data_IF_150173552586
#
_entry.id   IF_150173552586
#
_cell.length_a   1.000
_cell.length_b   1.000
_cell.length_c   1.000
_cell.angle_alpha   90.00
_cell.angle_beta   90.00
_cell.angle_gamma   90.00
#
_symmetry.space_group_name_H-M   'P 1'
#
loop_
_entity.id
_entity.type
_entity.pdbx_description
1 polymer ?
#
# COMPACT_ATOMS: atom_id res chain seq x y z
N UNK A 1 29.11 -5.44 7.68
CA UNK A 1 29.35 -4.28 8.61
C UNK A 1 29.12 -3.01 8.21
N UNK A 2 28.61 -2.12 9.11
CA UNK A 2 28.97 -0.98 8.51
C UNK A 2 30.25 0.11 9.23
N UNK A 3 30.90 -0.08 7.88
CA UNK A 3 31.90 0.78 8.46
C UNK A 3 32.14 2.12 7.35
N UNK A 4 32.32 3.49 8.64
CA UNK A 4 32.20 4.25 7.58
C UNK A 4 31.22 4.93 7.68
N UNK A 5 29.99 4.66 7.99
CA UNK A 5 28.41 4.97 7.18
C UNK A 5 28.04 4.55 5.62
N UNK A 6 28.46 2.97 5.75
CA UNK A 6 28.30 1.88 4.32
C UNK A 6 27.75 0.94 4.46
N UNK A 7 26.98 0.62 3.83
CA UNK A 7 26.35 -0.60 3.94
C UNK A 7 27.42 -1.68 3.16
N UNK A 8 27.99 -3.12 3.55
CA UNK A 8 29.06 -3.60 2.49
C UNK A 8 28.00 -5.59 3.52
N UNK A 9 27.84 -6.04 2.37
CA UNK A 9 27.96 -7.66 2.92
C UNK A 9 28.84 -8.58 1.88
N UNK A 10 29.93 -8.92 2.58
CA UNK A 10 30.75 -10.24 1.70
C UNK A 10 30.40 -11.49 1.06
N UNK A 11 30.20 -12.11 0.37
CA UNK A 11 30.14 -13.10 -0.04
C UNK A 11 28.74 -13.65 0.23
N UNK A 12 27.62 -13.27 0.11
CA UNK A 12 26.39 -13.17 0.13
C UNK A 12 25.81 -14.94 -0.57
N UNK A 13 25.48 -15.22 1.06
CA UNK A 13 25.22 -16.70 0.25
C UNK A 13 23.72 -17.40 0.59
N UNK A 14 23.05 -16.54 1.85
CA UNK A 14 21.65 -16.58 2.32
C UNK A 14 20.73 -15.51 2.55
N UNK A 15 19.48 -15.74 1.77
CA UNK A 15 18.75 -14.92 2.34
C UNK A 15 17.62 -15.71 3.28
N UNK A 16 17.62 -14.53 4.00
CA UNK A 16 16.56 -14.87 4.95
C UNK A 16 15.43 -13.96 5.28
N UNK A 17 14.23 -14.45 5.06
CA UNK A 17 12.89 -13.83 5.06
C UNK A 17 12.40 -13.76 6.37
N UNK A 18 11.62 -12.94 7.15
CA UNK A 18 11.14 -12.87 7.89
C UNK A 18 9.53 -11.86 8.06
N UNK A 19 8.66 -12.16 8.48
CA UNK A 19 7.16 -11.94 8.38
C UNK A 19 6.13 -13.02 7.19
N UNK A 20 5.66 -12.15 6.24
CA UNK A 20 4.47 -12.61 5.20
C UNK A 20 5.29 -11.92 3.82
N UNK A 21 4.61 -12.66 2.41
CA UNK A 21 4.47 -12.02 1.26
C UNK A 21 3.56 -12.50 0.24
N UNK A 22 2.96 -12.02 -0.44
CA UNK A 22 2.27 -12.65 -1.70
C UNK A 22 3.27 -12.79 -2.59
N UNK A 23 4.78 -12.53 -2.88
CA UNK A 23 5.38 -12.70 -3.65
C UNK A 23 6.83 -13.61 -3.21
N UNK A 24 6.65 -14.37 -2.58
CA UNK A 24 8.16 -15.16 -2.05
C UNK A 24 8.41 -16.04 -2.92
N UNK A 25 7.08 -17.01 -4.01
CA UNK A 25 7.10 -18.05 -4.68
C UNK A 25 8.56 -16.95 -5.82
N UNK A 26 8.22 -15.79 -6.36
CA UNK A 26 9.08 -15.03 -7.24
C UNK A 26 10.31 -14.62 -6.29
N UNK A 27 10.20 -14.17 -5.87
CA UNK A 27 12.11 -13.93 -4.58
C UNK A 27 12.63 -14.98 -4.56
N UNK A 28 11.81 -16.29 -4.43
CA UNK A 28 12.78 -17.89 -4.27
C UNK A 28 13.44 -17.96 -5.69
N UNK A 29 12.75 -18.00 -6.60
CA UNK A 29 13.04 -18.15 -8.07
C UNK A 29 14.54 -17.20 -7.71
N UNK A 30 14.10 -16.01 -8.05
CA UNK A 30 15.50 -15.39 -8.34
C UNK A 30 16.82 -15.50 -7.15
N UNK A 31 16.43 -16.28 -6.05
CA UNK A 31 17.41 -16.20 -5.03
C UNK A 31 18.07 -17.45 -5.68
N UNK A 32 17.62 -18.46 -6.01
CA UNK A 32 17.81 -19.92 -6.90
C UNK A 32 18.77 -19.28 -8.07
N UNK A 33 18.14 -18.36 -9.00
CA UNK A 33 19.53 -17.93 -10.10
C UNK A 33 20.69 -17.30 -9.24
N UNK A 34 20.25 -16.49 -8.57
CA UNK A 34 21.25 -15.92 -7.91
C UNK A 34 22.72 -17.25 -7.12
N UNK A 35 21.94 -18.14 -6.89
CA UNK A 35 22.82 -19.74 -6.12
C UNK A 35 22.38 -19.17 -4.89
N UNK A 36 21.73 -18.52 -4.14
CA UNK A 36 21.07 -17.95 -2.87
C UNK A 36 20.84 -19.11 -2.11
N UNK A 37 20.47 -19.76 -0.60
CA UNK A 37 19.97 -20.46 0.04
C UNK A 37 19.05 -19.31 0.84
N UNK A 38 17.10 -20.15 0.37
CA UNK A 38 16.43 -19.08 1.12
C UNK A 38 15.69 -19.85 1.88
N UNK A 39 15.45 -18.78 3.48
CA UNK A 39 15.13 -19.18 4.49
C UNK A 39 13.84 -18.66 4.75
N UNK A 40 12.16 -18.91 5.11
CA UNK A 40 11.49 -18.66 5.27
C UNK A 40 10.61 -18.44 6.31
N UNK A 41 10.72 -17.19 7.38
CA UNK A 41 10.36 -17.52 8.98
C UNK A 41 9.16 -16.51 9.28
N UNK A 42 8.54 -16.98 9.58
CA UNK A 42 6.93 -16.23 10.00
C UNK A 42 6.04 -16.24 11.66
N UNK A 43 5.29 -15.62 12.04
CA UNK A 43 4.78 -16.07 13.22
C UNK A 43 3.88 -16.89 12.32
N UNK A 44 2.79 -17.67 13.88
CA UNK A 44 1.54 -18.50 13.56
C UNK A 44 0.58 -17.59 13.33
N UNK A 45 0.16 -16.77 13.54
CA UNK A 45 -0.90 -15.25 13.08
C UNK A 45 -0.68 -15.15 11.43
N UNK A 46 0.41 -15.09 11.13
CA UNK A 46 0.43 -14.77 9.53
C UNK A 46 1.22 -16.01 8.48
N UNK A 47 1.37 -17.16 9.21
CA UNK A 47 1.68 -18.54 8.53
C UNK A 47 0.28 -18.75 7.13
N UNK A 48 -0.87 -17.79 8.10
CA UNK A 48 -2.24 -18.57 6.89
C UNK A 48 -2.06 -17.69 5.80
N UNK A 49 -1.41 -16.54 5.55
CA UNK A 49 -1.28 -15.75 4.74
C UNK A 49 -0.16 -16.65 3.40
N UNK A 50 0.53 -17.33 4.13
CA UNK A 50 1.97 -17.93 3.11
C UNK A 50 1.23 -19.41 2.35
N UNK A 51 1.47 -18.93 0.80
CA UNK A 51 1.12 -20.40 -0.28
C UNK A 51 1.64 -21.77 0.40
N UNK A 52 0.44 -22.62 0.33
CA UNK A 52 0.88 -23.72 1.29
C UNK A 52 1.84 -24.77 0.74
N UNK A 53 2.41 -24.46 -0.41
CA UNK A 53 3.40 -25.18 -1.58
C UNK A 53 4.86 -24.38 -0.75
N UNK A 54 4.80 -23.61 -0.17
CA UNK A 54 6.15 -22.80 0.45
C UNK A 54 6.67 -23.32 1.76
N UNK A 55 7.37 -23.94 1.86
CA UNK A 55 8.47 -24.10 3.39
C UNK A 55 8.64 -23.08 4.04
N UNK A 56 7.99 -23.27 5.50
CA UNK A 56 8.15 -22.24 6.08
C UNK A 56 8.84 -22.32 7.52
N UNK A 57 9.67 -22.00 8.83
CA UNK A 57 9.19 -22.14 9.97
C UNK A 57 8.45 -21.15 10.64
N UNK A 58 7.97 -21.54 12.21
CA UNK A 58 6.87 -20.43 12.79
C UNK A 58 7.78 -20.76 13.83
N UNK A 59 7.81 -19.16 14.32
CA UNK A 59 8.58 -18.89 15.40
C UNK A 59 7.71 -17.44 16.00
N UNK A 60 7.18 -17.35 16.83
CA UNK A 60 6.66 -16.39 17.26
C UNK A 60 6.94 -15.14 18.04
N UNK A 61 8.26 -15.65 18.82
CA UNK A 61 9.47 -14.24 18.87
C UNK A 61 10.79 -14.46 18.38
N UNK A 62 11.74 -13.80 18.45
CA UNK A 62 13.12 -13.53 18.52
C UNK A 62 13.61 -13.95 19.44
N UNK A 63 13.48 -15.22 20.15
CA UNK A 63 13.96 -15.77 21.25
C UNK A 63 15.11 -16.68 21.12
N UNK A 64 15.44 -17.87 21.94
CA UNK A 64 16.94 -18.34 21.87
C UNK A 64 16.56 -19.73 21.06
N UNK A 65 15.36 -20.41 21.16
CA UNK A 65 15.15 -21.01 20.20
C UNK A 65 15.52 -20.90 18.50
N UNK A 66 14.68 -19.23 18.13
CA UNK A 66 15.03 -18.68 17.04
C UNK A 66 16.41 -18.58 16.62
N UNK A 67 17.34 -17.76 17.62
CA UNK A 67 18.51 -18.04 16.98
C UNK A 67 19.28 -19.14 17.39
N UNK A 68 19.05 -20.01 17.47
CA UNK A 68 19.25 -21.22 17.53
C UNK A 68 19.15 -22.37 16.16
N UNK A 69 18.42 -21.71 15.82
CA UNK A 69 17.84 -22.31 14.41
C UNK A 69 18.35 -21.48 13.38
N UNK A 70 18.71 -20.59 13.33
CA UNK A 70 19.28 -19.52 12.84
C UNK A 70 20.86 -20.08 12.05
N UNK A 71 21.35 -20.01 14.06
CA UNK A 71 22.48 -20.11 13.86
C UNK A 71 23.26 -21.69 12.88
N UNK A 72 22.63 -22.41 13.05
CA UNK A 72 22.74 -23.83 12.62
C UNK A 72 22.32 -24.05 11.10
N UNK A 73 21.76 -22.87 10.48
CA UNK A 73 21.24 -23.44 9.20
C UNK A 73 21.89 -22.07 8.28
N UNK A 74 22.60 -20.93 8.83
CA UNK A 74 22.89 -20.12 8.27
C UNK A 74 24.56 -19.49 8.73
N UNK A 75 24.84 -19.23 7.73
CA UNK A 75 26.37 -18.14 8.64
C UNK A 75 25.65 -16.59 8.31
N UNK A 76 25.69 -16.23 9.47
CA UNK A 76 25.22 -14.41 9.45
C UNK A 76 25.74 -13.05 8.93
N UNK A 77 27.22 -13.61 8.74
CA UNK A 77 27.99 -12.97 8.25
C UNK A 77 28.06 -12.73 6.88
N UNK A 78 27.32 -13.69 5.63
CA UNK A 78 27.28 -13.65 4.68
C UNK A 78 25.48 -13.89 3.95
N UNK A 79 25.03 -13.48 5.20
CA UNK A 79 23.18 -13.83 5.09
C UNK A 79 22.67 -12.02 5.32
N UNK A 80 21.76 -11.79 3.97
CA UNK A 80 20.72 -10.97 4.42
C UNK A 80 19.07 -11.30 5.18
N UNK A 81 19.32 -10.45 6.51
CA UNK A 81 17.75 -10.92 7.15
C UNK A 81 16.69 -9.53 6.44
N UNK A 82 15.83 -10.14 5.21
CA UNK A 82 14.81 -9.01 4.96
C UNK A 82 13.50 -9.02 5.84
N UNK A 83 12.85 -8.16 6.43
CA UNK A 83 11.98 -7.87 7.15
C UNK A 83 11.09 -7.60 5.64
N UNK A 84 9.57 -8.45 5.47
CA UNK A 84 8.57 -8.13 4.64
C UNK A 84 7.60 -8.44 5.32
N UNK A 85 6.75 -7.05 5.84
CA UNK A 85 5.51 -6.80 6.41
C UNK A 85 5.56 -8.04 7.95
N UNK A 86 6.83 -8.28 8.60
CA UNK A 86 7.23 -8.84 9.78
C UNK A 86 6.42 -7.89 10.87
N UNK A 87 5.82 -8.72 11.84
CA UNK A 87 5.51 -8.39 12.89
C UNK A 87 6.06 -8.26 14.69
N UNK A 88 7.64 -8.47 14.08
CA UNK A 88 8.25 -9.01 15.15
C UNK A 88 8.79 -7.16 15.52
N UNK A 89 9.09 -7.01 16.89
CA UNK A 89 9.71 -6.07 17.08
C UNK A 89 11.26 -6.06 17.34
N UNK A 90 12.19 -5.40 16.74
CA UNK A 90 13.42 -5.85 16.38
C UNK A 90 13.98 -4.61 17.60
N UNK A 91 14.90 -5.42 18.52
CA UNK A 91 15.23 -4.42 19.60
C UNK A 91 17.16 -4.31 19.31
N UNK A 92 17.67 -3.07 19.69
CA UNK A 92 19.07 -2.65 19.47
C UNK A 92 20.06 -3.62 19.52
N UNK A 93 19.68 -4.45 20.62
CA UNK A 93 20.88 -5.50 21.17
C UNK A 93 20.62 -6.70 19.71
N UNK A 94 19.55 -6.97 19.34
CA UNK A 94 19.22 -7.78 18.95
C UNK A 94 19.74 -7.68 17.09
N UNK A 95 19.38 -6.57 16.74
CA UNK A 95 19.58 -5.91 15.08
C UNK A 95 21.46 -5.85 15.13
N UNK A 96 22.16 -5.32 16.31
CA UNK A 96 23.88 -5.40 16.25
C UNK A 96 24.46 -6.42 16.11
N UNK A 97 23.92 -7.44 17.38
CA UNK A 97 24.58 -8.31 17.90
C UNK A 97 24.46 -10.35 17.52
N UNK A 98 23.00 -9.90 16.65
CA UNK A 98 22.51 -11.12 16.17
C UNK A 98 22.56 -11.08 14.54
N UNK A 99 22.06 -10.10 14.42
CA UNK A 99 21.65 -10.00 13.23
C UNK A 99 22.72 -8.67 12.09
N UNK A 100 23.86 -8.87 13.03
CA UNK A 100 25.32 -8.15 12.34
C UNK A 100 24.88 -6.87 11.67
N UNK A 101 24.17 -6.24 12.20
CA UNK A 101 23.42 -5.11 11.02
C UNK A 101 23.18 -5.28 9.76
N UNK A 102 22.79 -6.65 9.32
CA UNK A 102 22.28 -7.36 7.95
C UNK A 102 20.73 -7.61 7.97
N UNK A 103 20.49 -6.74 8.59
CA UNK A 103 18.67 -6.95 8.79
C UNK A 103 18.29 -5.69 8.39
N UNK A 104 17.32 -5.96 7.13
CA UNK A 104 17.01 -4.30 6.30
C UNK A 104 15.30 -4.94 6.12
N UNK A 105 14.64 -3.89 5.70
CA UNK A 105 13.44 -3.81 4.75
C UNK A 105 13.36 -3.47 3.65
N UNK A 106 12.37 -4.18 2.79
CA UNK A 106 12.01 -3.36 1.44
C UNK A 106 10.65 -2.35 1.61
N UNK A 107 10.76 -1.02 1.33
CA UNK A 107 9.54 -0.12 1.42
C UNK A 107 9.04 0.51 0.41
N UNK A 108 7.84 0.52 -0.09
CA UNK A 108 7.25 1.23 -1.00
C UNK A 108 7.06 2.13 -1.49
N UNK A 109 7.65 2.94 -0.50
CA UNK A 109 7.09 4.55 -0.51
C UNK A 109 8.44 5.65 -0.02
N UNK A 110 8.43 6.59 -0.59
CA UNK A 110 9.42 7.76 -0.63
C UNK A 110 9.22 8.08 0.91
N UNK A 111 10.71 7.36 1.73
CA UNK A 111 10.78 7.94 3.12
C UNK A 111 11.55 8.70 3.06
N UNK A 112 11.83 9.81 4.24
CA UNK A 112 10.36 10.07 4.96
C UNK A 112 9.67 10.53 4.41
N UNK A 113 9.50 11.56 3.38
CA UNK A 113 8.41 12.41 2.94
C UNK A 113 7.19 11.57 2.99
N UNK A 114 7.21 10.47 2.52
CA UNK A 114 5.55 9.87 2.76
C UNK A 114 5.72 9.02 3.50
N UNK A 115 5.33 9.25 4.92
CA UNK A 115 5.87 7.74 5.80
C UNK A 115 4.22 7.40 6.40
N UNK A 116 4.01 6.36 6.80
CA UNK A 116 2.67 6.30 7.54
C UNK A 116 2.02 4.93 6.09
N UNK A 117 0.49 5.27 6.30
CA UNK A 117 -0.40 4.18 5.51
C UNK A 117 -1.14 4.50 4.51
N UNK A 118 -2.39 3.87 3.87
CA UNK A 118 -2.73 3.96 3.03
C UNK A 118 -2.26 5.02 1.79
N UNK A 119 -1.00 4.67 1.27
CA UNK A 119 -0.15 5.02 0.71
C UNK A 119 -0.95 5.12 -0.89
N UNK A 120 -1.12 4.00 -1.30
CA UNK A 120 -1.73 4.83 -2.96
C UNK A 120 -3.08 5.24 -3.11
N UNK A 121 -4.31 5.19 -2.20
CA UNK A 121 -5.50 5.73 -1.88
C UNK A 121 -4.89 7.66 -1.83
N UNK A 122 -4.12 7.64 -0.89
CA UNK A 122 -3.44 9.25 -0.59
C UNK A 122 -2.58 10.03 -2.16
N UNK A 123 -1.66 9.03 -2.74
CA UNK A 123 -1.43 9.22 -4.13
C UNK A 123 -2.01 9.20 -5.15
N UNK A 124 -3.18 8.64 -5.27
CA UNK A 124 -4.39 9.12 -6.18
C UNK A 124 -4.79 10.10 -6.11
N UNK A 125 -5.70 10.52 -4.78
CA UNK A 125 -5.81 11.83 -4.27
C UNK A 125 -4.80 13.04 -4.54
N UNK A 126 -3.73 12.61 -4.58
CA UNK A 126 -2.67 14.05 -4.52
C UNK A 126 -2.65 13.84 -6.21
N UNK A 127 -2.74 12.95 -7.27
CA UNK A 127 -1.99 13.18 -8.21
C UNK A 127 -0.72 12.59 -8.59
N UNK A 128 0.03 11.75 -7.32
CA UNK A 128 1.24 11.47 -6.79
C UNK A 128 1.48 10.66 -7.67
N UNK A 129 2.05 10.60 -8.89
CA UNK A 129 2.00 9.44 -10.53
C UNK A 129 3.99 8.63 -9.45
N UNK A 130 4.74 9.17 -8.44
CA UNK A 130 6.12 8.84 -8.16
C UNK A 130 5.65 7.61 -7.25
N UNK A 131 6.59 6.63 -8.11
CA UNK A 131 6.92 5.03 -7.04
C UNK A 131 8.13 5.49 -7.02
N UNK A 132 8.05 4.58 -5.75
CA UNK A 132 9.71 4.67 -5.47
C UNK A 132 10.00 2.96 -4.34
N UNK A 133 11.01 2.24 -4.92
CA UNK A 133 11.10 1.11 -4.22
C UNK A 133 12.38 2.01 -3.48
N UNK A 134 12.44 1.28 -2.31
CA UNK A 134 13.56 1.07 -1.64
C UNK A 134 13.89 0.20 -0.76
N UNK A 135 15.63 0.16 -0.02
CA UNK A 135 15.74 -0.39 0.64
C UNK A 135 16.16 0.11 1.81
N UNK A 136 16.22 -0.01 3.50
CA UNK A 136 16.58 0.70 4.17
C UNK A 136 17.14 -0.48 5.71
N UNK A 137 17.94 -0.22 6.10
CA UNK A 137 18.21 -1.00 7.41
C UNK A 137 17.16 -0.67 8.34
N UNK A 138 17.24 -1.60 9.44
CA UNK A 138 16.32 -1.66 10.73
C UNK A 138 16.88 -1.11 11.59
N UNK A 139 16.21 0.10 12.36
CA UNK A 139 16.66 0.18 13.69
C UNK A 139 15.83 0.37 14.41
N UNK A 140 15.33 0.74 15.78
CA UNK A 140 14.62 0.53 16.79
C UNK A 140 12.95 1.34 16.83
N UNK A 141 13.31 2.40 15.27
CA UNK A 141 12.12 3.07 14.84
C UNK A 141 11.83 2.28 13.86
N UNK A 142 10.01 2.99 14.23
CA UNK A 142 9.31 2.06 12.70
C UNK A 142 9.64 3.28 11.20
N UNK A 143 10.22 2.31 10.08
CA UNK A 143 10.90 3.01 9.41
C UNK A 143 11.79 3.63 9.10
N UNK A 144 12.67 4.44 10.15
CA UNK A 144 13.61 5.44 10.25
C UNK A 144 14.79 5.20 9.93
N UNK A 145 15.53 3.56 9.57
CA UNK A 145 16.68 3.37 10.01
C UNK A 145 17.52 3.82 8.24
N UNK A 146 18.49 4.36 8.26
CA UNK A 146 19.16 4.45 7.19
C UNK A 146 18.91 4.00 5.49
N UNK A 147 18.98 4.62 4.69
CA UNK A 147 18.17 3.95 3.23
C UNK A 147 19.84 3.41 2.84
N UNK A 148 19.53 2.63 2.16
CA UNK A 148 20.87 1.96 1.76
C UNK A 148 20.97 1.76 0.22
N UNK A 149 19.62 1.80 -0.60
CA UNK A 149 19.23 1.86 -2.28
C UNK A 149 18.26 2.20 -1.90
N UNK A 150 17.74 2.98 -3.79
CA UNK A 150 16.71 2.95 -3.92
C UNK A 150 16.77 3.07 -5.31
N UNK A 151 15.52 3.25 -5.55
CA UNK A 151 14.67 2.90 -7.58
C UNK A 151 13.73 3.93 -7.92
N UNK A 152 13.05 5.25 -8.29
CA UNK A 152 12.34 5.59 -8.35
C UNK A 152 12.05 5.43 -9.88
N UNK A 153 10.07 5.67 -10.12
CA UNK A 153 9.74 5.17 -11.15
C UNK A 153 8.20 6.13 -11.38
N UNK A 154 7.94 6.02 -12.44
CA UNK A 154 6.23 6.35 -12.49
C UNK A 154 5.35 5.61 -12.75
N UNK A 155 4.03 5.61 -11.83
CA UNK A 155 3.01 5.17 -12.50
C UNK A 155 2.60 5.28 -13.78
N UNK A 156 2.27 4.59 -14.31
CA UNK A 156 2.25 4.40 -15.94
C UNK A 156 0.68 5.56 -15.53
N UNK A 157 -0.14 6.03 -16.69
CA UNK A 157 -1.46 6.26 -16.61
C UNK A 157 -2.57 5.93 -16.52
N UNK A 158 -2.61 4.17 -16.73
CA UNK A 158 -3.49 3.49 -17.18
C UNK A 158 -3.48 2.95 -15.39
N UNK A 159 -2.60 3.34 -14.26
CA UNK A 159 -3.08 3.28 -13.62
C UNK A 159 -3.93 4.07 -12.18
N UNK A 160 -4.99 3.77 -12.20
CA UNK A 160 -6.06 5.02 -11.52
C UNK A 160 -6.68 4.79 -10.35
N UNK A 161 -6.70 3.12 -10.10
CA UNK A 161 -7.23 3.17 -8.89
C UNK A 161 -6.26 1.85 -7.45
N UNK A 162 -6.18 1.91 -6.57
CA UNK A 162 -5.26 1.04 -5.76
C UNK A 162 -4.73 -0.08 -6.15
N UNK A 163 -5.69 -0.75 -6.51
CA UNK A 163 -5.00 -2.51 -7.30
C UNK A 163 -4.03 -2.32 -8.40
N UNK A 164 -4.08 -0.96 -9.39
CA UNK A 164 -3.50 -0.99 -10.60
C UNK A 164 -2.21 -0.62 -10.00
N UNK A 165 -2.05 0.35 -9.09
CA UNK A 165 -0.89 1.04 -8.56
C UNK A 165 -0.21 -0.27 -7.72
N UNK A 166 -0.58 -0.86 -6.86
CA UNK A 166 0.10 -2.36 -5.91
C UNK A 166 0.51 -3.24 -7.66
N UNK A 167 -0.54 -3.67 -8.13
CA UNK A 167 0.03 -4.62 -9.38
C UNK A 167 1.50 -4.21 -9.81
N UNK A 168 1.16 -2.73 -10.42
CA UNK A 168 2.53 -2.08 -10.89
C UNK A 168 3.88 -2.16 -10.17
N UNK A 169 3.43 -1.50 -8.63
CA UNK A 169 4.81 -1.76 -8.09
C UNK A 169 5.02 -3.04 -7.49
N UNK A 170 4.10 -4.12 -7.43
CA UNK A 170 5.07 -5.41 -7.14
C UNK A 170 5.82 -6.03 -8.26
N UNK A 171 5.84 -5.67 -9.23
CA UNK A 171 6.16 -5.67 -10.46
C UNK A 171 7.86 -5.48 -10.59
N UNK A 172 7.43 -3.87 -10.17
CA UNK A 172 8.89 -3.23 -9.43
C UNK A 172 9.80 -3.45 -8.50
N UNK A 173 9.15 -3.66 -7.48
CA UNK A 173 9.51 -4.04 -6.18
C UNK A 173 10.70 -5.71 -7.00
N UNK A 174 10.04 -6.62 -7.39
CA UNK A 174 10.67 -8.13 -7.89
C UNK A 174 12.06 -7.32 -8.98
N UNK A 175 11.67 -6.38 -9.88
CA UNK A 175 12.92 -5.86 -10.71
C UNK A 175 13.75 -5.54 -9.59
N UNK A 176 14.00 -4.17 -8.47
CA UNK A 176 14.55 -3.95 -7.36
C UNK A 176 14.86 -4.83 -6.72
N UNK A 177 14.24 -5.77 -6.08
CA UNK A 177 14.55 -6.66 -5.47
C UNK A 177 16.03 -7.97 -6.03
N UNK A 178 15.89 -7.83 -7.23
CA UNK A 178 16.95 -8.87 -8.07
C UNK A 178 18.65 -8.21 -8.33
N UNK A 179 18.31 -6.51 -8.70
CA UNK A 179 19.62 -5.82 -8.70
C UNK A 179 20.24 -5.67 -7.95
N UNK A 180 19.55 -5.33 -6.35
CA UNK A 180 19.65 -5.60 -5.14
C UNK A 180 20.57 -6.29 -4.73
N UNK A 181 19.93 -7.17 -5.10
CA UNK A 181 20.82 -8.86 -4.39
C UNK A 181 21.69 -9.12 -5.90
N UNK A 182 21.82 -8.66 -6.14
CA UNK A 182 23.43 -8.49 -7.91
C UNK A 182 23.82 -7.79 -7.12
N UNK A 183 23.73 -6.37 -7.02
CA UNK A 183 24.62 -5.83 -6.79
C UNK A 183 25.88 -6.09 -5.19
N UNK A 184 24.51 -6.57 -4.12
CA UNK A 184 25.48 -7.03 -3.34
C UNK A 184 26.59 -8.47 -3.38
N UNK A 185 25.51 -9.09 -4.47
CA UNK A 185 27.07 -10.25 -3.96
C UNK A 185 27.75 -9.93 -5.48
N UNK A 186 27.90 -9.32 -6.21
CA UNK A 186 28.92 -8.47 -6.93
C UNK A 186 30.39 -7.37 -5.59
N UNK A 187 29.57 -7.55 -4.68
CA UNK A 187 30.73 -6.41 -3.70
C UNK A 187 30.29 -5.40 -3.48
N UNK A 188 29.21 -5.09 -4.15
CA UNK A 188 29.08 -3.43 -3.97
C UNK A 188 28.73 -3.06 -2.91
N UNK A 189 29.59 -2.17 -2.24
CA UNK A 189 29.05 -1.20 -1.06
C UNK A 189 28.50 -0.09 -1.22
N UNK A 190 27.52 0.45 -0.35
CA UNK A 190 26.00 1.37 -0.97
C UNK A 190 26.21 2.37 0.53
N UNK A 191 26.67 3.58 -0.07
CA UNK A 191 26.53 4.59 1.30
C UNK A 191 25.08 5.22 1.48
N UNK A 192 25.19 4.70 2.96
CA UNK A 192 24.38 4.87 3.56
C UNK A 192 23.31 6.12 4.29
N UNK A 193 22.52 6.74 3.23
CA UNK A 193 21.61 8.17 3.51
C UNK A 193 20.75 7.94 4.81
N UNK A 194 20.89 8.76 5.42
CA UNK A 194 19.80 9.14 6.79
C UNK A 194 18.86 9.53 6.73
N UNK A 195 17.67 9.37 7.38
CA UNK A 195 16.70 9.96 7.04
C UNK A 195 15.68 10.98 8.23
N UNK A 196 16.18 12.27 7.37
CA UNK A 196 16.20 13.23 8.11
C UNK A 196 14.39 13.60 8.36
N UNK A 197 14.28 13.02 9.26
CA UNK A 197 12.06 13.20 9.71
C UNK A 197 11.66 14.60 9.39
N UNK A 198 12.14 15.67 9.84
CA UNK A 198 11.72 17.04 9.56
C UNK A 198 11.47 17.01 8.53
N UNK A 199 11.32 16.43 7.46
CA UNK A 199 11.17 16.88 6.02
C UNK A 199 10.07 15.93 5.34
N UNK A 200 9.63 15.10 6.25
CA UNK A 200 8.12 14.31 5.74
C UNK A 200 6.93 14.74 6.41
N UNK A 201 6.07 13.97 5.74
CA UNK A 201 4.93 14.11 6.25
C UNK A 201 4.30 12.37 6.91
N UNK A 202 3.45 12.57 7.81
CA UNK A 202 2.55 11.15 7.90
C UNK A 202 1.46 10.88 7.32
N UNK A 203 1.26 10.21 6.53
CA UNK A 203 -0.19 9.87 5.79
C UNK A 203 -0.63 8.67 6.80
N UNK A 204 -1.95 9.13 7.62
CA UNK A 204 -2.92 8.61 7.95
C UNK A 204 -3.56 7.32 7.59
N UNK A 205 -3.18 5.89 8.14
CA UNK A 205 -4.46 4.60 7.18
C UNK A 205 -5.76 4.97 7.01
N UNK A 206 -6.13 4.92 5.99
CA UNK A 206 -7.73 5.16 6.20
C UNK A 206 -8.44 4.32 5.97
N UNK A 207 -9.71 4.41 6.76
CA UNK A 207 -10.75 3.66 6.53
C UNK A 207 -11.98 3.60 5.99
N UNK A 208 -12.01 2.61 4.76
CA UNK A 208 -12.54 3.12 3.50
C UNK A 208 -14.00 3.37 4.25
N UNK A 209 -15.03 2.43 5.03
CA UNK A 209 -16.14 2.93 5.89
C UNK A 209 -16.53 4.36 6.41
N UNK A 210 -15.67 4.89 7.32
CA UNK A 210 -15.24 6.38 7.54
C UNK A 210 -14.83 7.03 6.83
N UNK A 211 -13.69 6.95 5.87
CA UNK A 211 -12.80 8.15 5.21
C UNK A 211 -13.50 8.61 3.93
N UNK A 212 -14.48 7.08 3.01
CA UNK A 212 -14.31 6.91 1.96
C UNK A 212 -15.99 8.02 2.16
N UNK A 213 -16.86 8.58 2.40
CA UNK A 213 -18.05 8.98 2.34
C UNK A 213 -17.65 10.66 0.98
N UNK A 214 -18.04 10.22 -0.02
CA UNK A 214 -17.85 11.13 -1.04
C UNK A 214 -18.39 12.57 -0.81
N UNK A 215 -17.72 13.54 -0.90
CA UNK A 215 -18.30 15.31 -0.30
C UNK A 215 -18.63 15.81 -1.91
N UNK A 216 -19.96 15.84 -1.83
CA UNK A 216 -20.54 16.13 -3.71
C UNK A 216 -20.19 17.86 -4.05
N UNK A 217 -19.53 18.41 -3.05
CA UNK A 217 -19.17 19.86 -3.03
C UNK A 217 -17.34 19.69 -3.51
N UNK A 218 -16.75 18.61 -3.79
CA UNK A 218 -15.67 18.72 -4.44
C UNK A 218 -15.59 18.94 -5.73
N UNK A 219 -14.65 19.69 -6.54
CA UNK A 219 -14.54 19.51 -8.40
C UNK A 219 -14.84 18.37 -8.97
N UNK A 220 -14.57 18.00 -10.10
CA UNK A 220 -14.68 16.79 -10.98
C UNK A 220 -14.03 16.15 -10.86
N UNK A 221 -12.38 16.71 -10.94
CA UNK A 221 -11.09 15.78 -10.69
C UNK A 221 -11.28 15.21 -9.16
N UNK A 222 -11.29 16.38 -8.64
CA UNK A 222 -11.01 15.82 -6.86
C UNK A 222 -12.25 14.97 -6.90
N UNK A 223 -13.11 14.51 -7.16
CA UNK A 223 -14.23 13.74 -7.00
C UNK A 223 -13.84 12.43 -7.84
N UNK A 224 -13.48 12.21 -8.94
CA UNK A 224 -12.92 11.36 -9.50
C UNK A 224 -11.91 10.54 -8.76
N UNK A 225 -11.00 11.71 -8.82
CA UNK A 225 -9.52 10.75 -7.56
C UNK A 225 -9.41 10.68 -6.41
N UNK A 226 -10.88 10.99 -5.60
CA UNK A 226 -11.32 11.04 -4.54
C UNK A 226 -12.20 9.51 -4.58
N UNK A 227 -13.20 8.77 -5.53
CA UNK A 227 -13.56 7.71 -5.92
C UNK A 227 -12.66 6.40 -6.03
N UNK A 228 -11.68 7.08 -7.56
CA UNK A 228 -11.10 5.75 -7.38
C UNK A 228 -10.37 5.78 -6.23
N UNK A 229 -9.84 6.56 -5.63
CA UNK A 229 -8.98 6.08 -4.23
C UNK A 229 -9.49 5.32 -3.11
N UNK A 230 -10.98 4.79 -3.31
CA UNK A 230 -11.35 3.75 -2.59
C UNK A 230 -11.68 2.60 -3.68
N UNK A 231 -11.69 2.81 -4.85
CA UNK A 231 -12.05 1.55 -5.39
C UNK A 231 -11.25 0.08 -5.83
N UNK A 232 -11.06 -0.63 -5.95
CA UNK A 232 -10.18 -2.01 -5.87
C UNK A 232 -9.18 -1.64 -5.26
N UNK A 233 -8.68 -2.35 -4.45
CA UNK A 233 -9.44 -3.54 -3.74
C UNK A 233 -10.22 -3.24 -2.48
N UNK A 234 -10.70 -1.91 -1.81
CA UNK A 234 -11.59 -1.46 -1.00
C UNK A 234 -13.09 -1.97 -1.99
N UNK A 235 -14.06 -1.48 -1.12
CA UNK A 235 -15.44 -1.64 -0.78
C UNK A 235 -15.97 -1.06 -2.07
N UNK A 236 -15.27 0.59 -2.48
CA UNK A 236 -15.65 2.03 -2.92
C UNK A 236 -16.20 2.50 -1.91
N UNK A 237 -16.13 4.37 -2.64
CA UNK A 237 -16.43 5.53 -2.42
C UNK A 237 -18.02 5.51 -2.06
N UNK A 238 -18.61 5.73 -0.87
CA UNK A 238 -19.58 5.91 -0.16
C UNK A 238 -20.23 7.14 -0.33
N UNK A 239 -21.91 7.10 -0.57
CA UNK A 239 -22.87 8.17 -0.49
C UNK A 239 -24.26 7.42 -0.83
N UNK A 240 -25.02 8.53 -0.78
CA UNK A 240 -26.60 7.90 -0.43
C UNK A 240 -27.41 8.34 -2.29
N UNK A 241 -28.50 8.02 -2.41
CA UNK A 241 -29.45 8.22 -3.85
C UNK A 241 -30.49 8.61 -2.90
N UNK A 242 -31.43 9.89 -3.36
CA UNK A 242 -32.58 10.67 -3.01
C UNK A 242 -33.09 10.26 -1.96
N UNK A 243 -33.60 10.25 -1.41
CA UNK A 243 -34.22 9.90 0.27
C UNK A 243 -33.42 8.94 0.80
N UNK A 244 -32.49 7.99 0.15
CA UNK A 244 -32.13 6.87 1.13
C UNK A 244 -32.31 5.88 1.19
N UNK A 245 -32.98 5.33 -0.35
CA UNK A 245 -34.01 4.57 -0.82
C UNK A 245 -33.28 3.07 -0.97
N UNK A 246 -32.10 3.27 -0.95
CA UNK A 246 -31.15 2.20 -1.42
C UNK A 246 -30.10 1.91 -0.05
N UNK A 247 -30.27 2.69 0.75
CA UNK A 247 -29.12 3.08 2.16
C UNK A 247 -28.08 3.37 1.65
N UNK A 248 -26.93 3.11 1.73
CA UNK A 248 -25.62 3.24 1.80
C UNK A 248 -25.37 3.05 0.20
N UNK A 249 -24.37 3.33 -0.87
CA UNK A 249 -23.82 2.98 -1.81
C UNK A 249 -22.64 3.03 -2.14
N UNK A 250 -21.88 2.76 -2.98
CA UNK A 250 -20.87 2.57 -3.17
C UNK A 250 -20.54 2.50 -4.63
N UNK A 251 -19.87 3.61 -4.85
CA UNK A 251 -19.12 3.99 -6.28
C UNK A 251 -18.33 3.58 -6.92
N UNK A 252 -17.89 2.76 -8.22
CA UNK A 252 -16.42 2.14 -8.65
C UNK A 252 -16.43 2.37 -9.90
N UNK A 253 -15.53 2.14 -10.95
CA UNK A 253 -15.53 2.26 -12.25
C UNK A 253 -16.12 3.57 -12.65
N UNK A 254 -15.66 4.77 -12.11
CA UNK A 254 -15.65 5.84 -12.12
C UNK A 254 -14.74 6.60 -13.55
N UNK A 255 -15.18 7.36 -14.32
CA UNK A 255 -14.07 7.82 -15.65
C UNK A 255 -14.79 9.74 -15.66
N UNK A 256 -14.04 10.33 -15.86
CA UNK A 256 -14.35 11.68 -16.18
C UNK A 256 -15.17 11.76 -17.82
N UNK A 257 -15.46 12.20 -18.11
CA UNK A 257 -16.91 12.39 -19.00
C UNK A 257 -17.44 13.65 -19.37
N UNK A 258 -17.64 14.38 -20.78
CA UNK A 258 -17.63 15.41 -21.22
C UNK A 258 -16.85 16.51 -21.02
N UNK A 259 -17.03 17.80 -20.41
CA UNK A 259 -15.72 19.21 -20.44
C UNK A 259 -16.46 19.68 -21.54
N UNK A 260 -17.41 20.08 -22.18
CA UNK A 260 -17.77 20.76 -23.48
C UNK A 260 -18.43 21.61 -23.19
N UNK A 261 -19.02 22.01 -21.58
CA UNK A 261 -20.19 23.09 -21.30
C UNK A 261 -19.66 22.92 -19.56
N UNK A 262 -20.04 23.71 -19.13
CA UNK A 262 -19.84 23.84 -17.28
C UNK A 262 -20.80 23.46 -16.72
N UNK A 263 -21.51 22.54 -15.35
CA UNK A 263 -22.76 22.59 -14.60
C UNK A 263 -22.42 23.71 -14.13
N UNK A 264 -24.09 24.19 -13.24
CA UNK A 264 -24.13 24.78 -12.38
C UNK A 264 -23.81 23.83 -11.03
N UNK A 265 -23.32 24.71 -10.31
CA UNK A 265 -23.11 23.88 -9.22
C UNK A 265 -24.55 23.27 -8.10
N UNK A 266 -25.46 23.93 -8.18
CA UNK A 266 -26.41 23.05 -7.88
C UNK A 266 -26.94 21.64 -8.50
N UNK A 267 -26.56 21.28 -9.72
CA UNK A 267 -26.32 20.06 -10.17
C UNK A 267 -25.88 19.39 -9.80
N UNK A 268 -24.68 19.44 -8.90
CA UNK A 268 -23.92 18.31 -8.25
C UNK A 268 -24.53 17.04 -7.69
N UNK A 269 -23.93 15.99 -8.29
CA UNK A 269 -24.61 14.83 -7.90
C UNK A 269 -26.04 14.37 -8.66
N UNK A 270 -26.80 14.96 -9.67
CA UNK A 270 -27.80 14.82 -10.36
C UNK A 270 -27.55 14.10 -11.44
N UNK A 271 -27.76 12.77 -11.94
CA UNK A 271 -27.85 11.89 -12.41
C UNK A 271 -28.77 12.53 -13.94
N UNK A 272 -27.47 12.95 -14.89
CA UNK A 272 -27.96 13.55 -16.01
C UNK A 272 -27.98 12.49 -17.60
N UNK A 273 -28.22 11.28 -17.37
CA UNK A 273 -28.23 10.31 -18.00
C UNK A 273 -28.18 9.08 -17.55
N UNK A 274 -28.54 7.74 -18.21
CA UNK A 274 -28.39 6.48 -17.65
C UNK A 274 -28.58 5.45 -19.04
N UNK A 275 -27.94 4.50 -18.68
CA UNK A 275 -27.98 3.18 -19.72
C UNK A 275 -28.26 1.97 -18.51
N UNK A 276 -28.52 1.13 -19.01
CA UNK A 276 -28.41 -0.13 -18.45
C UNK A 276 -27.05 -1.20 -17.47
N UNK A 277 -25.99 -0.04 -18.61
CA UNK A 277 -24.88 -0.29 -17.70
C UNK A 277 -24.18 0.46 -17.03
N UNK A 278 -24.29 2.13 -17.16
CA UNK A 278 -23.89 2.70 -16.46
C UNK A 278 -24.26 4.02 -16.45
N UNK A 279 -23.76 5.14 -15.87
CA UNK A 279 -24.92 6.37 -15.20
C UNK A 279 -23.60 7.48 -15.44
N UNK A 280 -24.29 8.63 -15.83
CA UNK A 280 -23.66 10.21 -16.04
C UNK A 280 -24.18 10.99 -14.89
N UNK A 281 -23.07 11.39 -13.95
CA UNK A 281 -23.84 12.19 -12.59
C UNK A 281 -22.99 13.67 -13.36
N UNK A 282 -24.02 14.65 -12.79
CA UNK A 282 -23.40 15.84 -12.89
C UNK A 282 -22.67 16.45 -11.47
N UNK A 283 -21.77 17.35 -11.76
CA UNK A 283 -20.70 17.47 -10.66
C UNK A 283 -21.30 19.01 -10.70
N UNK A 284 -20.18 19.91 -9.68
CA UNK A 284 -20.29 21.53 -9.79
C UNK A 284 -19.59 21.94 -10.90
N UNK A 285 -18.65 21.19 -11.47
CA UNK A 285 -17.63 21.85 -12.53
C UNK A 285 -17.54 21.37 -13.49
N UNK A 286 -16.98 21.44 -14.43
CA UNK A 286 -16.34 21.16 -16.00
C UNK A 286 -17.07 20.01 -16.64
N UNK A 287 -16.68 18.95 -15.86
CA UNK A 287 -16.61 18.05 -15.82
C UNK A 287 -17.88 16.96 -15.24
N UNK A 288 -18.23 15.93 -16.14
CA UNK A 288 -19.16 14.83 -15.39
C UNK A 288 -18.58 13.56 -14.95
N UNK A 289 -18.94 12.51 -14.14
CA UNK A 289 -18.39 11.45 -14.07
C UNK A 289 -19.38 10.39 -14.66
N UNK A 290 -18.93 9.46 -15.48
CA UNK A 290 -19.42 8.72 -16.14
C UNK A 290 -19.00 7.16 -14.81
N UNK A 291 -20.30 6.59 -14.51
CA UNK A 291 -20.14 5.86 -13.38
C UNK A 291 -20.65 4.52 -13.82
N UNK A 292 -19.93 3.31 -13.72
CA UNK A 292 -20.31 1.78 -14.28
C UNK A 292 -20.70 0.57 -13.15
N UNK A 293 -20.36 0.94 -11.57
CA UNK A 293 -20.63 0.40 -11.06
C UNK A 293 -21.20 1.11 -9.62
N UNK A 294 -22.29 0.86 -9.56
CA UNK A 294 -23.11 1.81 -8.18
C UNK A 294 -23.36 0.36 -7.15
N UNK A 295 -23.07 -0.41 -6.08
CA UNK A 295 -22.91 -1.10 -5.22
C UNK A 295 -24.13 -1.31 -4.34
N UNK A 296 -24.79 -1.58 -3.61
CA UNK A 296 -25.68 -1.87 -2.61
C UNK A 296 -24.45 -2.49 -1.09
N UNK A 297 -25.25 -2.48 -0.23
CA UNK A 297 -24.34 -3.12 1.09
C UNK A 297 -23.99 -4.54 1.22
N UNK A 298 -24.73 -5.24 0.23
CA UNK A 298 -24.77 -6.62 -0.02
C UNK A 298 -24.03 -6.77 -1.16
N UNK A 299 -23.31 -5.65 -2.17
CA UNK A 299 -22.37 -5.76 -3.07
C UNK A 299 -23.15 -6.03 -4.29
N UNK A 300 -24.54 -5.73 -4.47
CA UNK A 300 -25.43 -6.17 -5.96
C UNK A 300 -25.36 -5.08 -6.81
N UNK A 301 -25.01 -4.37 -7.60
CA UNK A 301 -24.85 -3.76 -8.70
C UNK A 301 -26.07 -3.09 -8.70
N UNK A 302 -26.67 -2.12 -8.54
CA UNK A 302 -28.14 -1.65 -8.70
C UNK A 302 -28.36 -0.24 -9.80
N UNK A 303 -27.10 -0.31 -10.75
CA UNK A 303 -27.11 0.70 -11.35
C UNK A 303 -28.40 0.62 -12.35
N UNK A 304 -29.15 -0.30 -12.97
CA UNK A 304 -30.56 -0.54 -13.64
C UNK A 304 -31.71 -0.07 -12.79
N UNK A 305 -31.35 0.67 -11.11
CA UNK A 305 -32.95 1.10 -10.81
C UNK A 305 -32.49 2.74 -10.84
N UNK A 306 -31.41 3.10 -11.66
CA UNK A 306 -31.12 4.46 -10.90
C UNK A 306 -31.46 5.36 -12.31
N UNK A 307 -32.05 6.15 -12.65
CA UNK A 307 -32.71 6.87 -13.60
C UNK A 307 -31.90 8.44 -13.78
N UNK A 308 -32.16 8.84 -15.11
CA UNK A 308 -31.84 10.53 -14.88
C UNK A 308 -33.09 11.01 -14.13
N UNK A 309 -32.70 12.30 -13.20
CA UNK A 309 -32.91 12.78 -11.93
C UNK A 309 -33.06 12.79 -10.62
N UNK A 310 -32.44 11.59 -10.98
CA UNK A 310 -32.52 10.86 -9.48
C UNK A 310 -31.05 11.67 -8.90
N UNK A 311 -30.67 11.91 -7.74
CA UNK A 311 -29.66 12.68 -6.99
C UNK A 311 -28.56 11.66 -5.63
N UNK A 312 -27.30 11.61 -6.03
CA UNK A 312 -26.40 11.10 -5.46
C UNK A 312 -26.58 12.47 -4.16
N UNK A 313 -26.18 12.17 -2.99
CA UNK A 313 -25.94 12.84 -1.61
C UNK A 313 -25.16 12.60 -0.51
N UNK A 314 -24.53 13.26 0.24
CA UNK A 314 -23.83 12.62 1.32
C UNK A 314 -24.46 13.81 2.72
N UNK A 315 -25.39 13.17 3.76
CA UNK A 315 -25.78 14.49 4.94
C UNK A 315 -24.01 14.54 5.35
N UNK A 316 -24.39 15.88 5.34
CA UNK A 316 -23.19 16.80 5.86
C UNK A 316 -22.91 16.11 7.18
N UNK A 317 -24.05 16.02 8.07
CA UNK A 317 -23.54 15.41 9.53
C UNK A 317 -22.45 13.92 9.44
N UNK A 318 -23.06 13.22 8.48
CA UNK A 318 -21.87 11.57 8.32
C UNK A 318 -20.74 12.71 8.05
N UNK A 319 -20.65 13.38 6.91
CA UNK A 319 -19.22 13.99 6.65
C UNK A 319 -18.43 14.78 7.45
N UNK A 320 -18.90 15.76 8.53
CA UNK A 320 -18.27 16.41 9.68
C UNK A 320 -17.86 14.85 10.37
N UNK A 321 -18.71 14.08 11.28
CA UNK A 321 -18.47 12.89 11.55
C UNK A 321 -17.62 12.56 11.53
N UNK A 322 -17.11 12.20 9.78
CA UNK A 322 -15.97 10.99 9.52
C UNK A 322 -14.70 12.10 9.84
N UNK A 323 -14.52 13.44 9.15
CA UNK A 323 -13.35 14.20 9.65
C UNK A 323 -13.34 14.22 10.99
N UNK A 324 -14.34 14.10 12.00
CA UNK A 324 -13.64 14.62 13.50
C UNK A 324 -13.41 12.92 13.73
N UNK A 325 -14.17 11.83 13.08
CA UNK A 325 -13.09 10.46 13.57
C UNK A 325 -11.87 10.11 13.31
N UNK A 326 -10.57 9.71 14.07
CA UNK A 326 -9.66 9.61 14.36
C UNK A 326 -9.62 7.99 14.20
N UNK A 327 -9.46 7.49 13.09
CA UNK A 327 -9.39 5.56 12.76
C UNK A 327 -7.81 5.15 13.31
N UNK A 328 -8.15 4.51 14.30
CA UNK A 328 -7.17 4.19 15.21
C UNK A 328 -7.04 2.28 14.78
N UNK A 329 -5.58 2.25 13.92
CA UNK A 329 -4.94 0.63 13.63
C UNK A 329 -3.86 0.31 14.85
N UNK A 330 -3.86 -0.84 14.88
CA UNK A 330 -2.90 -1.75 15.59
C UNK A 330 -2.14 -3.00 15.07
N UNK A 331 -1.56 -3.70 15.68
CA UNK A 331 -1.15 -4.76 14.97
C UNK A 331 -2.15 -6.15 14.56
N UNK A 332 -3.50 -5.55 15.36
CA UNK A 332 -4.34 -7.28 15.08
C UNK A 332 -5.60 -6.07 14.20
N UNK A 333 -5.39 -5.23 14.01
CA UNK A 333 -6.52 -4.41 12.86
C UNK A 333 -6.98 -3.10 13.37
N UNK A 334 -8.16 -2.71 12.93
CA UNK A 334 -8.63 -1.82 13.31
C UNK A 334 -9.37 -1.82 14.89
N UNK A 335 -9.08 -0.71 15.72
CA UNK A 335 -9.37 -0.28 17.15
C UNK A 335 -10.11 0.43 17.36
N UNK A 336 -11.57 0.34 17.69
CA UNK A 336 -12.52 0.97 17.83
C UNK A 336 -12.66 1.83 19.01
#
# INVERSE_FOLDING_TARGET
>A
MIKENKFYLEGLSSVVFLGQSGVFSELMKINNKLNLETIIITSSHQSKLIDKKIDFKIFDNLDEKFKDFINKKVKKENTIFISLGARYIFKKDTIENFFLNNLVNFHGTRLPLDAGGGGFSWKIMREDRIDNQLVHLIDEGIDTGSIIDNHLSLFPKSCQIPQDFENYRLKKFIEFYFEFLKKIKSGKSFDLKPQLNYLGRYNPRLNTEIDGLINWEMDSYDLYNFINAFDEPYKGASTYLNNGDFGKLYLKKVHLHGGDSSNHPFMSGIVSRHDKNWIVVSTKSKHMLLIEEVLDNDGNNIIKNIKAGDRFYTPYQEIEKSKSTKTIFNSKGLKN
#
